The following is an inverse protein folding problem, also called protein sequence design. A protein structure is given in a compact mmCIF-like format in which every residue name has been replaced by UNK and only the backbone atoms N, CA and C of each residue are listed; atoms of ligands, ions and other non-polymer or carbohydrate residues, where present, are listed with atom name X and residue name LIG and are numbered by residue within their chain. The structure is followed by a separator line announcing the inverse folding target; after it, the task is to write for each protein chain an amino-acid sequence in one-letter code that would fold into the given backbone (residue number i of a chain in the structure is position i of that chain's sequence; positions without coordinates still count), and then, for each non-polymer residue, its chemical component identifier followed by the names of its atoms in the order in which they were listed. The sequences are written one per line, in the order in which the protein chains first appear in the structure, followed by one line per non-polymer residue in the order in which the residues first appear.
data_IF_212444173628
#
_entry.id   IF_212444173628
#
_cell.length_a   1.000
_cell.length_b   1.000
_cell.length_c   1.000
_cell.angle_alpha   90.00
_cell.angle_beta   90.00
_cell.angle_gamma   90.00
#
_symmetry.space_group_name_H-M   'P 1'
#
loop_
_entity.id
_entity.type
_entity.pdbx_description
1 polymer ?
#
# COMPACT_ATOMS: atom_id res chain seq x y z
N UNK A 1 16.18 3.52 -10.98
CA UNK A 1 15.92 2.34 -11.46
C UNK A 1 14.25 1.96 -11.51
N UNK A 2 13.15 1.93 -12.15
CA UNK A 2 12.34 1.74 -11.90
C UNK A 2 11.89 0.87 -10.19
N UNK A 3 10.35 0.84 -9.85
CA UNK A 3 10.23 0.64 -8.48
C UNK A 3 9.25 0.10 -8.54
N UNK A 4 8.73 -1.04 -8.14
CA UNK A 4 7.52 -2.06 -8.02
C UNK A 4 6.86 -2.27 -5.97
N UNK A 5 5.89 -1.87 -6.17
CA UNK A 5 5.57 -2.17 -4.58
C UNK A 5 4.26 -3.21 -4.26
N UNK A 6 4.31 -3.52 -3.25
CA UNK A 6 3.43 -4.51 -3.81
C UNK A 6 3.09 -4.07 -1.50
N UNK A 7 1.70 -4.16 -1.59
CA UNK A 7 0.77 -3.70 -0.84
C UNK A 7 -0.35 -4.55 -0.12
N UNK A 8 -0.24 -5.73 0.83
CA UNK A 8 -0.91 -6.53 1.54
C UNK A 8 -1.79 -6.12 2.53
N UNK A 9 -2.80 -6.48 2.42
CA UNK A 9 -4.11 -6.54 3.79
C UNK A 9 -4.23 -8.03 4.35
N UNK A 10 -3.59 -7.54 5.93
CA UNK A 10 -3.61 -8.28 6.60
C UNK A 10 -5.16 -8.79 7.07
N UNK A 11 -6.26 -10.41 6.18
CA UNK A 11 -7.27 -9.81 6.26
C UNK A 11 -7.47 -10.70 7.81
N UNK A 12 -8.62 -10.46 7.97
CA UNK A 12 -9.39 -11.25 9.88
C UNK A 12 -9.72 -12.95 9.28
N UNK A 13 -10.03 -13.04 8.40
CA UNK A 13 -10.44 -14.75 8.25
C UNK A 13 -9.05 -15.68 7.78
N UNK A 14 -8.19 -14.78 7.33
CA UNK A 14 -6.89 -15.48 6.83
C UNK A 14 -5.50 -14.64 7.12
N UNK A 15 -5.52 -14.84 8.49
CA UNK A 15 -4.42 -13.68 9.01
C UNK A 15 -3.03 -14.02 8.11
N UNK A 16 -2.20 -13.41 8.19
CA UNK A 16 -0.77 -14.00 7.94
C UNK A 16 0.22 -14.24 9.01
N UNK A 17 0.70 -15.70 9.40
CA UNK A 17 1.25 -15.90 10.35
C UNK A 17 2.72 -15.69 9.92
N UNK A 18 3.65 -15.79 11.40
CA UNK A 18 5.04 -15.32 10.89
C UNK A 18 5.90 -16.52 9.93
N UNK A 19 5.63 -17.51 9.95
CA UNK A 19 5.47 -19.02 9.15
C UNK A 19 5.25 -18.25 7.59
N UNK A 20 3.94 -17.75 7.78
CA UNK A 20 3.36 -17.35 6.14
C UNK A 20 4.74 -15.77 5.46
N UNK A 21 4.45 -15.31 6.43
CA UNK A 21 5.84 -13.82 6.30
C UNK A 21 7.16 -14.52 5.98
N UNK A 22 7.79 -15.38 6.66
CA UNK A 22 9.25 -15.96 6.43
C UNK A 22 8.91 -16.45 5.02
N UNK A 23 8.36 -17.06 4.60
CA UNK A 23 8.47 -17.54 3.19
C UNK A 23 7.79 -16.60 2.38
N UNK A 24 7.79 -15.39 2.59
CA UNK A 24 7.70 -14.58 1.12
C UNK A 24 9.03 -14.26 0.64
N UNK A 25 8.82 -14.53 -0.62
CA UNK A 25 10.36 -14.18 -1.25
C UNK A 25 10.44 -12.75 -1.53
N UNK A 26 9.39 -12.18 -1.47
CA UNK A 26 8.98 -10.77 -2.37
C UNK A 26 8.90 -9.82 -0.83
N UNK A 27 9.50 -8.33 -1.27
CA UNK A 27 8.72 -7.41 -0.49
C UNK A 27 7.91 -6.95 -0.48
N UNK A 28 6.68 -6.97 0.97
CA UNK A 28 5.80 -6.42 0.80
C UNK A 28 5.44 -5.27 1.64
N UNK A 29 4.64 -4.35 1.78
CA UNK A 29 4.33 -3.37 3.02
C UNK A 29 2.60 -3.76 3.37
N UNK A 30 2.67 -3.44 4.20
CA UNK A 30 1.37 -4.07 4.98
C UNK A 30 0.53 -2.78 5.12
N UNK A 31 -0.82 -3.25 5.25
CA UNK A 31 -2.11 -2.15 4.79
C UNK A 31 -2.48 -2.51 6.42
N UNK A 32 -2.75 -1.21 7.43
CA UNK A 32 -3.18 -1.79 8.56
C UNK A 32 -4.79 -0.87 8.64
N UNK A 33 -6.03 -1.67 8.98
CA UNK A 33 -7.19 -1.14 9.52
C UNK A 33 -7.17 -0.31 10.93
N UNK A 34 -7.02 0.68 10.65
CA UNK A 34 -6.97 1.85 12.18
C UNK A 34 -8.15 1.41 13.12
N UNK A 35 -9.17 0.68 11.96
CA UNK A 35 -10.67 0.54 12.88
C UNK A 35 -10.35 -0.87 14.12
N UNK A 36 -9.47 -1.74 13.88
CA UNK A 36 -9.24 -3.16 14.14
C UNK A 36 -8.61 -2.68 15.66
N UNK A 37 -8.88 -3.40 16.77
CA UNK A 37 -8.81 -3.41 18.38
C UNK A 37 -7.16 -3.86 18.44
N UNK A 38 -6.86 -4.84 17.23
CA UNK A 38 -5.64 -5.38 17.54
C UNK A 38 -4.31 -4.69 16.76
N UNK A 39 -4.76 -3.20 15.80
CA UNK A 39 -4.04 -2.93 15.05
C UNK A 39 -2.82 -1.92 15.19
N UNK A 40 -2.81 -1.37 16.54
CA UNK A 40 -1.49 -1.43 17.30
C UNK A 40 -0.39 -2.65 17.58
N UNK A 41 -0.94 -4.06 17.92
CA UNK A 41 -0.74 -5.19 18.40
C UNK A 41 0.20 -5.67 16.50
N UNK A 42 -0.52 -5.45 15.55
CA UNK A 42 -0.16 -5.76 14.31
C UNK A 42 0.51 -5.02 14.15
N UNK A 43 0.82 -3.73 14.45
CA UNK A 43 2.17 -2.35 13.48
C UNK A 43 3.50 -3.13 14.38
N UNK A 44 3.19 -3.58 15.76
CA UNK A 44 4.22 -3.82 16.46
C UNK A 44 5.10 -5.13 15.88
N UNK A 45 4.43 -5.99 15.16
CA UNK A 45 4.89 -7.17 14.92
C UNK A 45 5.43 -7.36 13.48
N UNK A 46 4.83 -6.91 13.01
CA UNK A 46 5.03 -6.11 11.13
C UNK A 46 6.57 -5.02 11.73
N UNK A 47 6.74 -4.38 12.11
CA UNK A 47 7.43 -3.41 12.59
C UNK A 47 9.38 -4.43 12.93
N UNK A 48 8.82 -5.28 13.80
CA UNK A 48 9.51 -6.13 14.22
C UNK A 48 10.27 -6.87 12.95
N UNK A 49 9.54 -7.35 12.27
CA UNK A 49 10.01 -8.45 11.28
C UNK A 49 10.28 -7.29 10.11
N UNK A 50 10.59 -6.24 10.54
CA UNK A 50 11.52 -5.31 9.31
C UNK A 50 10.26 -4.75 7.92
N UNK A 51 9.23 -4.94 8.02
CA UNK A 51 7.94 -4.31 7.19
C UNK A 51 7.03 -3.52 7.31
N UNK A 52 7.38 -2.62 6.26
CA UNK A 52 6.58 -1.08 6.56
C UNK A 52 5.11 -1.50 6.52
N UNK A 53 4.35 -0.23 7.11
CA UNK A 53 3.11 -0.26 7.18
C UNK A 53 2.38 1.14 6.79
N UNK A 54 1.29 0.97 5.89
CA UNK A 54 0.49 2.12 5.74
C UNK A 54 -0.86 2.05 6.60
N UNK A 55 -1.68 3.14 7.11
CA UNK A 55 -2.94 3.03 7.96
C UNK A 55 -3.82 2.80 6.56
N UNK A 56 -5.23 2.49 6.18
CA UNK A 56 -6.10 2.80 5.43
C UNK A 56 -6.91 3.77 5.91
N UNK A 57 -7.27 4.82 4.98
CA UNK A 57 -8.29 5.90 5.40
C UNK A 57 -9.91 5.23 5.54
N UNK A 58 -9.75 4.62 6.68
CA UNK A 58 -11.05 4.15 7.81
C UNK A 58 -11.19 5.10 8.59
N UNK A 59 -11.87 6.50 8.88
CA UNK A 59 -12.08 7.14 9.68
C UNK A 59 -13.38 8.18 9.56
N UNK A 60 -13.86 8.89 10.32
CA UNK A 60 -15.08 10.04 9.95
C UNK A 60 -14.58 11.67 9.68
N UNK A 61 -13.66 11.71 10.25
CA UNK A 61 -13.24 13.13 10.67
C UNK A 61 -11.61 13.41 10.93
N UNK A 62 -10.96 13.97 11.21
CA UNK A 62 -10.02 14.87 11.46
C UNK A 62 -9.17 14.17 12.67
N UNK A 63 -10.50 14.15 13.56
CA UNK A 63 -9.92 13.66 14.89
C UNK A 63 -10.04 12.56 14.95
N UNK A 64 -10.19 11.40 14.28
CA UNK A 64 -10.61 10.58 14.03
C UNK A 64 -9.21 9.85 13.42
N UNK A 65 -8.38 10.68 12.17
CA UNK A 65 -7.89 10.38 12.14
C UNK A 65 -6.21 10.34 12.30
N UNK A 66 -6.42 11.81 13.50
CA UNK A 66 -5.36 11.94 14.41
C UNK A 66 -5.03 10.81 14.98
N UNK A 67 -6.45 10.72 16.20
CA UNK A 67 -5.94 9.48 16.91
C UNK A 67 -5.25 8.10 16.16
N UNK A 68 -5.77 8.25 14.90
CA UNK A 68 -5.17 6.82 14.47
C UNK A 68 -3.98 7.00 14.05
N UNK A 69 -3.22 8.23 13.90
CA UNK A 69 -1.60 8.63 13.57
C UNK A 69 -1.22 8.08 14.89
N UNK A 70 -1.50 8.59 16.45
CA UNK A 70 -1.22 8.50 17.48
C UNK A 70 -0.83 6.95 17.87
N UNK A 71 -1.99 6.42 17.96
CA UNK A 71 -2.11 4.99 17.86
C UNK A 71 -0.80 3.97 17.27
N UNK A 72 -0.62 4.59 15.72
CA UNK A 72 0.00 3.52 14.47
C UNK A 72 1.28 4.36 14.17
N UNK A 73 2.25 5.33 15.08
CA UNK A 73 3.04 5.97 14.96
C UNK A 73 3.92 5.77 14.14
N UNK A 74 4.64 3.95 13.52
CA UNK A 74 5.57 3.42 12.67
C UNK A 74 4.98 3.50 11.48
N UNK A 75 4.13 4.04 11.14
CA UNK A 75 3.46 3.95 9.43
C UNK A 75 4.00 4.69 8.66
N UNK A 76 3.89 4.64 7.19
CA UNK A 76 4.82 5.72 6.63
C UNK A 76 4.01 6.09 5.54
N UNK A 77 2.89 5.82 5.70
CA UNK A 77 1.68 7.04 4.84
C UNK A 77 0.07 6.30 5.01
N UNK A 78 -0.81 6.71 4.05
CA UNK A 78 -2.05 6.41 4.49
C UNK A 78 -2.59 5.68 2.86
N UNK A 79 -3.25 4.67 2.50
CA UNK A 79 -3.79 4.02 1.79
C UNK A 79 -5.60 5.24 1.58
N UNK A 80 -5.50 5.16 0.63
CA UNK A 80 -7.21 5.97 0.44
C UNK A 80 -8.47 4.49 0.07
N UNK A 81 -9.48 4.89 0.97
CA UNK A 81 -9.73 3.28 0.85
C UNK A 81 -10.78 2.99 -0.36
N UNK A 82 -10.98 1.73 -0.70
CA UNK A 82 -11.77 1.27 -1.58
C UNK A 82 -13.17 2.12 -1.18
N UNK A 83 -13.54 2.56 -0.49
CA UNK A 83 -15.12 3.51 -0.17
C UNK A 83 -15.09 4.67 -0.21
N UNK A 84 -13.68 5.07 -0.61
CA UNK A 84 -12.96 6.81 -1.30
C UNK A 84 -13.47 7.88 0.03
N UNK A 85 -13.23 7.38 1.22
CA UNK A 85 -13.75 8.13 2.10
C UNK A 85 -12.79 9.86 1.90
N UNK A 86 -11.55 9.84 1.38
CA UNK A 86 -11.27 11.09 1.37
C UNK A 86 -11.69 11.69 -0.28
N UNK A 87 -12.05 10.83 -1.38
CA UNK A 87 -12.58 11.39 -2.44
C UNK A 87 -14.11 12.06 -1.97
N UNK A 88 -14.58 11.39 -1.45
CA UNK A 88 -16.13 11.61 -0.97
C UNK A 88 -16.01 12.98 0.29
N UNK A 89 -15.35 13.52 0.78
CA UNK A 89 -15.01 14.31 1.55
C UNK A 89 -14.04 15.52 1.27
N UNK A 90 -13.98 16.64 0.18
CA UNK A 90 -13.10 17.69 0.15
C UNK A 90 -12.78 18.16 1.07
N UNK A 91 -13.55 18.75 2.21
CA UNK A 91 -13.10 19.18 3.64
C UNK A 91 -12.26 18.88 4.27
N UNK A 92 -12.83 17.49 4.58
CA UNK A 92 -11.74 16.60 5.47
C UNK A 92 -10.48 16.11 4.68
N UNK A 93 -10.57 16.25 3.11
CA UNK A 93 -9.21 15.75 2.26
C UNK A 93 -8.35 17.15 2.50
N UNK A 94 -8.90 18.03 2.61
CA UNK A 94 -7.75 19.28 2.49
C UNK A 94 -7.40 19.26 4.15
N UNK A 95 -8.11 18.80 5.14
CA UNK A 95 -7.28 18.89 6.45
C UNK A 95 -6.57 17.48 6.55
N UNK A 96 -7.06 16.35 5.91
CA UNK A 96 -5.74 15.31 6.54
C UNK A 96 -4.37 15.22 5.45
N UNK A 97 -4.79 16.25 4.26
CA UNK A 97 -3.46 16.48 3.35
C UNK A 97 -2.13 17.90 4.01
N UNK A 98 -3.04 18.15 4.86
CA UNK A 98 -2.45 18.76 5.66
C UNK A 98 -1.65 18.53 6.72
N UNK A 99 -2.32 18.34 7.46
CA UNK A 99 -1.41 16.71 8.83
C UNK A 99 -0.70 16.08 8.34
N UNK A 100 -0.88 15.81 7.14
CA UNK A 100 0.31 14.20 6.58
C UNK A 100 1.55 15.28 6.06
N UNK A 101 1.16 16.51 5.58
CA UNK A 101 2.85 17.21 5.71
C UNK A 101 3.21 17.55 6.59
N UNK A 102 2.90 17.90 7.57
CA UNK A 102 3.31 18.25 8.56
C UNK A 102 4.09 16.96 9.26
N UNK A 103 3.36 15.62 9.58
CA UNK A 103 4.01 14.67 9.64
C UNK A 103 5.02 13.62 9.20
N UNK A 104 5.12 13.86 7.72
CA UNK A 104 5.78 13.26 6.54
C UNK A 104 5.40 11.79 6.18
N UNK A 105 4.13 11.92 6.30
CA UNK A 105 3.46 10.59 5.70
C UNK A 105 2.80 10.85 4.09
N UNK A 106 3.23 9.93 3.42
CA UNK A 106 2.86 9.91 2.36
C UNK A 106 1.22 9.43 2.06
N UNK A 107 0.79 9.57 0.81
CA UNK A 107 -0.53 9.51 0.35
C UNK A 107 -0.13 7.99 -0.69
N UNK A 108 -1.13 7.13 -0.66
CA UNK A 108 -1.41 6.06 -1.42
C UNK A 108 -2.99 5.90 -1.98
N UNK A 109 -3.51 6.93 -3.23
CA UNK A 109 -4.33 6.97 -4.05
C UNK A 109 -5.01 5.72 -4.54
N UNK A 110 -6.61 5.79 -4.81
CA UNK A 110 -7.07 4.17 -4.73
C UNK A 110 -6.58 4.52 -6.35
N UNK A 111 -7.52 3.17 -6.98
CA UNK A 111 -7.09 2.95 -8.60
C UNK A 111 -7.75 3.58 -9.12
N UNK A 112 -8.95 4.00 -8.62
CA UNK A 112 -10.21 4.39 -9.04
C UNK A 112 -10.20 5.94 -9.27
N UNK A 113 -10.60 6.71 -10.19
CA UNK A 113 -10.84 8.02 -10.05
C UNK A 113 -10.05 8.82 -11.20
N UNK A 114 -10.01 10.43 -11.19
CA UNK A 114 -9.55 11.07 -12.08
C UNK A 114 -8.26 12.04 -11.72
N UNK A 115 -7.75 11.34 -10.88
CA UNK A 115 -6.07 11.96 -10.19
C UNK A 115 -6.57 12.98 -9.12
N UNK A 116 -7.55 13.53 -9.12
CA UNK A 116 -7.83 15.03 -7.75
C UNK A 116 -6.95 14.78 -6.49
N UNK A 117 -7.03 13.48 -6.28
CA UNK A 117 -6.30 13.34 -4.27
C UNK A 117 -4.93 13.24 -4.77
N UNK A 118 -4.47 12.77 -6.16
CA UNK A 118 -2.63 12.82 -5.91
C UNK A 118 -2.58 14.70 -6.43
N UNK A 119 -3.30 15.35 -7.33
CA UNK A 119 -3.20 16.32 -7.48
C UNK A 119 -3.26 17.45 -6.23
N UNK A 120 -4.21 17.05 -5.39
CA UNK A 120 -4.36 17.85 -4.06
C UNK A 120 -3.11 17.69 -3.25
N UNK A 121 -2.60 16.60 -2.93
CA UNK A 121 -1.23 15.71 -2.17
C UNK A 121 -0.12 16.54 -2.23
N UNK A 122 0.20 16.85 -3.98
CA UNK A 122 1.24 17.70 -4.64
C UNK A 122 1.20 19.37 -4.23
N UNK A 123 0.04 19.40 -4.55
CA UNK A 123 0.03 21.06 -3.73
C UNK A 123 -0.02 21.14 -1.97
N UNK A 124 -0.14 20.20 -1.71
CA UNK A 124 0.03 20.50 0.08
C UNK A 124 1.85 19.88 0.28
N UNK A 125 2.40 19.61 -0.52
CA UNK A 125 3.47 19.11 -0.59
C UNK A 125 3.69 17.46 0.16
N UNK A 126 2.35 16.68 0.10
CA UNK A 126 2.55 15.29 0.34
C UNK A 126 2.80 14.68 -0.87
N UNK A 127 4.12 13.51 -0.59
CA UNK A 127 4.19 12.89 -1.17
C UNK A 127 3.22 11.72 -1.61
N UNK A 128 2.74 11.66 -3.01
CA UNK A 128 1.48 11.01 -3.27
C UNK A 128 2.25 9.97 -4.74
N UNK A 129 1.42 8.53 -4.63
CA UNK A 129 1.69 7.76 -5.66
C UNK A 129 -0.26 6.75 -5.98
N UNK A 130 -0.12 6.94 -7.33
CA UNK A 130 -1.58 6.15 -7.14
C UNK A 130 -1.37 4.33 -7.20
N UNK A 131 -2.27 3.72 -6.57
CA UNK A 131 -2.55 2.41 -6.64
C UNK A 131 -2.80 1.81 -8.21
N UNK A 132 -1.83 0.80 -9.14
CA UNK A 132 -2.35 0.52 -10.26
C UNK A 132 -3.22 -0.07 -10.23
N UNK A 133 -3.35 -1.39 -9.39
CA UNK A 133 -4.43 -2.37 -9.53
C UNK A 133 -4.44 -2.71 -8.15
N UNK A 134 -5.89 -3.23 -8.29
CA UNK A 134 -6.38 -4.70 -6.94
C UNK A 134 -5.62 -5.71 -7.66
N UNK A 135 -5.49 -6.78 -6.76
CA UNK A 135 -5.18 -8.85 -7.43
C UNK A 135 -6.17 -9.27 -7.38
N UNK A 136 -7.23 -8.77 -6.30
CA UNK A 136 -8.03 -9.56 -5.78
C UNK A 136 -9.28 -9.11 -5.51
N UNK A 137 -10.03 -8.77 -5.99
CA UNK A 137 -11.41 -7.80 -5.86
C UNK A 137 -12.65 -8.29 -6.52
N UNK A 138 -11.90 -9.08 -7.73
CA UNK A 138 -13.20 -10.18 -8.23
C UNK A 138 -12.50 -11.44 -8.02
N UNK A 139 -12.07 -11.95 -7.02
CA UNK A 139 -12.09 -13.39 -6.49
C UNK A 139 -10.70 -14.18 -7.95
N UNK A 140 -9.84 -13.39 -8.29
CA UNK A 140 -9.21 -14.09 -9.36
C UNK A 140 -8.03 -14.85 -9.03
N UNK A 141 -8.12 -16.13 -10.11
CA UNK A 141 -7.40 -16.80 -9.46
C UNK A 141 -5.69 -16.70 -9.69
N UNK A 142 -4.64 -17.31 -8.64
CA UNK A 142 -3.26 -17.61 -8.88
C UNK A 142 -2.74 -17.28 -10.05
N UNK A 143 -3.19 -18.03 -10.99
CA UNK A 143 -2.28 -17.86 -12.79
C UNK A 143 -3.11 -16.24 -13.28
N UNK A 144 -4.06 -15.95 -12.70
CA UNK A 144 -4.40 -14.75 -13.34
C UNK A 144 -3.36 -13.57 -12.75
N UNK A 145 -3.65 -13.52 -10.99
CA UNK A 145 -2.48 -13.13 -10.61
C UNK A 145 -1.40 -12.39 -11.29
N UNK A 146 -1.09 -13.93 -11.11
CA UNK A 146 0.90 -13.65 -11.73
C UNK A 146 0.85 -12.85 -12.90
N UNK A 147 -0.21 -12.65 -13.76
CA UNK A 147 -0.38 -11.72 -14.95
C UNK A 147 -0.12 -10.47 -14.55
N UNK A 148 -1.18 -10.51 -13.24
CA UNK A 148 -1.36 -8.91 -13.50
C UNK A 148 -0.08 -8.61 -12.71
N UNK A 149 0.61 -9.34 -11.87
CA UNK A 149 1.58 -8.89 -11.05
C UNK A 149 2.47 -8.56 -12.49
N UNK A 150 2.66 -9.35 -13.51
CA UNK A 150 3.89 -9.30 -14.78
C UNK A 150 3.43 -8.12 -15.39
N UNK A 151 2.55 -7.54 -15.45
CA UNK A 151 1.62 -6.35 -16.07
C UNK A 151 2.04 -4.95 -15.26
N UNK A 152 1.80 -5.09 -13.79
CA UNK A 152 1.58 -3.50 -13.02
C UNK A 152 3.77 -3.44 -12.96
N UNK A 153 4.77 -5.17 -13.04
CA UNK A 153 6.03 -4.51 -13.02
C UNK A 153 6.49 -4.36 -14.17
N UNK A 154 5.70 -4.39 -15.29
CA UNK A 154 6.00 -3.81 -16.65
C UNK A 154 5.54 -2.40 -16.98
N UNK A 155 4.56 -2.10 -16.17
CA UNK A 155 3.77 -0.66 -16.10
C UNK A 155 5.16 -0.05 -15.04
N UNK A 156 5.67 -0.56 -14.05
CA UNK A 156 6.50 0.32 -13.70
C UNK A 156 7.86 0.82 -14.48
N UNK A 157 8.21 -0.15 -15.28
CA UNK A 157 9.48 0.18 -16.43
C UNK A 157 9.01 1.17 -16.95
N UNK A 158 7.70 1.23 -17.39
CA UNK A 158 7.31 2.58 -18.09
C UNK A 158 6.87 3.54 -17.56
N UNK A 159 7.02 3.80 -16.59
CA UNK A 159 6.15 4.88 -15.61
C UNK A 159 7.28 5.55 -14.55
N UNK A 160 7.49 4.18 -13.96
CA UNK A 160 9.06 4.90 -13.19
C UNK A 160 8.60 4.01 -11.87
N UNK A 161 7.43 3.68 -11.61
CA UNK A 161 7.10 2.76 -10.47
C UNK A 161 5.92 2.69 -10.75
N UNK A 162 5.14 1.31 -10.05
CA UNK A 162 3.72 0.65 -10.17
C UNK A 162 3.73 0.37 -8.60
N UNK A 163 2.02 0.54 -7.98
CA UNK A 163 1.49 -0.63 -6.74
C UNK A 163 0.70 -1.08 -6.61
N UNK A 164 0.65 -2.47 -6.20
CA UNK A 164 -0.70 -3.48 -6.54
C UNK A 164 -0.95 -3.27 -5.23
N UNK A 165 -2.17 -3.95 -4.81
CA UNK A 165 -2.82 -4.10 -3.54
C UNK A 165 -3.57 -5.68 -3.49
N UNK A 166 -3.26 -6.43 -2.78
CA UNK A 166 -3.94 -7.91 -2.59
C UNK A 166 -4.32 -7.97 -1.24
N UNK A 167 -4.92 -9.31 -0.91
CA UNK A 167 -5.23 -9.51 0.71
C UNK A 167 -4.65 -11.00 0.81
N UNK A 168 -4.31 -10.97 2.36
CA UNK A 168 -3.81 -12.46 2.96
C UNK A 168 -4.37 -13.69 2.39
N UNK A 169 -5.53 -13.72 1.14
CA UNK A 169 -6.13 -14.77 0.90
C UNK A 169 -4.93 -15.69 0.49
N UNK A 170 -5.23 -17.24 0.63
CA UNK A 170 -4.79 -18.74 0.60
C UNK A 170 -4.27 -18.34 -1.41
N UNK A 171 -5.15 -17.59 -2.27
CA UNK A 171 -4.58 -17.70 -3.73
C UNK A 171 -3.71 -16.54 -3.98
N UNK A 172 -3.51 -15.27 -3.29
CA UNK A 172 -2.88 -14.12 -3.19
C UNK A 172 -2.05 -14.68 -3.01
N UNK A 173 -1.23 -15.08 -1.43
CA UNK A 173 -0.31 -16.03 -0.96
C UNK A 173 0.66 -16.52 -1.92
N UNK A 174 -0.63 -17.84 -2.78
CA UNK A 174 0.15 -18.51 -3.52
C UNK A 174 0.88 -17.99 -4.73
N UNK A 175 0.08 -17.14 -4.98
CA UNK A 175 0.21 -15.92 -6.71
C UNK A 175 1.57 -15.24 -6.02
N UNK A 176 2.03 -14.86 -5.02
CA UNK A 176 2.80 -13.83 -4.05
C UNK A 176 3.96 -14.77 -4.63
N UNK A 177 4.20 -15.76 -3.85
CA UNK A 177 4.87 -17.29 -3.53
C UNK A 177 5.65 -17.36 -4.95
N UNK A 178 4.95 -17.67 -5.38
CA UNK A 178 5.20 -18.44 -7.34
C UNK A 178 5.76 -17.17 -7.60
N UNK A 179 5.17 -16.06 -8.25
CA UNK A 179 5.77 -14.87 -8.91
C UNK A 179 7.34 -14.36 -8.34
N UNK A 180 7.45 -14.14 -6.58
CA UNK A 180 8.59 -14.06 -6.73
C UNK A 180 9.97 -15.26 -6.56
N UNK A 181 9.74 -16.36 -6.83
CA UNK A 181 10.56 -17.14 -6.83
C UNK A 181 10.78 -17.51 -8.29
N UNK A 182 9.57 -17.02 -9.27
CA UNK A 182 10.39 -16.47 -10.76
C UNK A 182 11.57 -15.03 -10.79
N UNK A 183 11.11 -14.20 -9.76
CA UNK A 183 11.68 -12.92 -10.07
C UNK A 183 13.37 -12.69 -9.75
N UNK A 184 13.74 -13.93 -8.83
CA UNK A 184 15.05 -14.58 -8.50
C UNK A 184 15.66 -14.78 -9.64
N UNK A 185 15.21 -15.53 -10.53
CA UNK A 185 15.83 -16.19 -12.02
C UNK A 185 16.02 -14.96 -12.94
N UNK A 186 15.53 -14.02 -12.52
CA UNK A 186 15.02 -12.99 -14.15
C UNK A 186 16.08 -11.77 -13.67
N UNK A 187 16.85 -11.08 -14.73
CA UNK A 187 17.55 -9.88 -14.66
C UNK A 187 16.43 -8.95 -14.98
N UNK A 188 16.00 -8.42 -13.36
CA UNK A 188 14.45 -7.68 -13.14
C UNK A 188 15.00 -6.30 -13.70
N UNK A 189 14.61 -5.38 -14.83
CA UNK A 189 14.67 -3.63 -15.13
C UNK A 189 14.11 -3.14 -14.17
N UNK A 190 13.42 -3.64 -13.06
CA UNK A 190 12.70 -3.23 -11.76
C UNK A 190 13.21 -3.49 -10.37
N UNK A 191 13.49 -2.98 -9.30
CA UNK A 191 13.30 -3.01 -7.70
C UNK A 191 11.80 -3.19 -7.36
N UNK A 192 11.98 -4.91 -6.68
CA UNK A 192 10.76 -4.34 -5.74
C UNK A 192 10.94 -4.24 -4.84
N UNK A 193 10.37 -2.73 -4.00
CA UNK A 193 10.08 -2.11 -3.07
C UNK A 193 9.76 -1.43 -2.06
N UNK A 194 9.95 -1.51 -0.44
CA UNK A 194 8.57 -0.95 0.43
C UNK A 194 8.01 0.44 -0.27
N UNK A 195 7.07 0.29 0.11
CA UNK A 195 6.11 1.56 -0.69
C UNK A 195 6.66 2.84 -0.30
N UNK A 196 7.40 2.85 0.86
CA UNK A 196 7.94 4.51 1.48
C UNK A 196 8.91 4.38 0.09
N UNK A 197 9.95 4.17 -0.27
CA UNK A 197 11.04 4.02 -1.80
C UNK A 197 9.78 4.52 -2.58
N UNK A 198 8.89 4.63 -3.00
CA UNK A 198 8.03 4.91 -4.16
C UNK A 198 7.45 6.51 -4.05
N UNK A 199 6.90 6.68 -2.56
CA UNK A 199 6.67 7.98 -2.12
C UNK A 199 7.69 8.71 -1.74
N UNK A 200 8.94 8.34 -1.59
CA UNK A 200 9.94 9.71 -1.96
C UNK A 200 10.54 9.48 -2.86
N UNK A 201 10.32 8.62 -4.00
CA UNK A 201 10.65 9.22 -5.45
C UNK A 201 10.14 9.98 -5.76
N UNK A 202 8.88 10.27 -5.79
CA UNK A 202 7.70 11.33 -6.30
C UNK A 202 7.78 13.14 -5.49
N UNK A 203 8.47 13.00 -4.65
CA UNK A 203 9.07 14.12 -4.11
C UNK A 203 10.49 14.57 -4.48
N UNK A 204 11.52 13.93 -5.65
CA UNK A 204 12.36 13.56 -6.04
C UNK A 204 11.80 14.55 -7.52
N UNK A 205 10.56 14.58 -8.35
CA UNK A 205 10.51 14.85 -9.64
C UNK A 205 9.80 16.25 -9.44
#
# INVERSE_FOLDING_TARGET
MPLFSILLYDDPEFPLTDSTLQSLTVLVSIVIDPTRMDAEAQLARYRAAGIEAVIEARFADLAAFEAALDRLPQTVGLLDSADGTLRGDISLQGQVLARMGETGHGLIAGAFGLGGLEQAAARDGVPAARLYRVLDDEGQSAPVMLRLLDRAAFEAQQTGSSIVLGRSYPETLAALLSWGAGQAAVNASYAVAPVSAILQQTLAR
#
